data_IF_797559704133
#
_entry.id   IF_797559704133
#
_cell.length_a   1.000
_cell.length_b   1.000
_cell.length_c   1.000
_cell.angle_alpha   90.00
_cell.angle_beta   90.00
_cell.angle_gamma   90.00
#
_symmetry.space_group_name_H-M   'P 1'
#
loop_
_entity.id
_entity.type
_entity.pdbx_description
1 polymer ?
#
# COMPACT_ATOMS: atom_id res chain seq x y z
N UNK A 1 -27.53 14.72 17.92
CA UNK A 1 -27.17 15.32 16.69
C UNK A 1 -26.60 14.16 15.94
N UNK A 2 -27.80 13.51 14.93
CA UNK A 2 -27.10 12.61 13.93
C UNK A 2 -26.41 12.95 12.83
N UNK A 3 -25.02 12.53 12.26
CA UNK A 3 -24.35 13.86 11.30
C UNK A 3 -24.92 12.67 10.22
N UNK A 4 -26.43 13.47 9.44
CA UNK A 4 -26.97 12.95 8.43
C UNK A 4 -26.50 12.68 7.28
N UNK A 5 -25.40 14.04 6.84
CA UNK A 5 -25.02 14.35 5.41
C UNK A 5 -23.67 14.03 5.21
N UNK A 6 -22.78 13.59 6.15
CA UNK A 6 -21.04 13.31 6.43
C UNK A 6 -20.62 12.43 7.42
N UNK A 7 -20.60 11.23 7.09
CA UNK A 7 -20.27 10.43 8.33
C UNK A 7 -18.90 10.64 8.83
N UNK A 8 -18.36 11.09 8.89
CA UNK A 8 -16.45 11.00 9.50
C UNK A 8 -15.97 10.18 9.70
N UNK A 9 -17.03 8.93 10.69
CA UNK A 9 -16.46 7.91 11.02
C UNK A 9 -15.96 6.67 9.57
N UNK A 10 -16.99 6.85 8.53
CA UNK A 10 -16.97 5.84 7.50
C UNK A 10 -16.13 6.73 6.66
N UNK A 11 -15.85 8.01 6.17
CA UNK A 11 -14.76 8.60 5.89
C UNK A 11 -13.47 8.56 6.77
N UNK A 12 -13.12 8.32 7.43
CA UNK A 12 -11.75 8.15 8.89
C UNK A 12 -11.69 6.00 7.95
N UNK A 13 -12.84 5.41 8.33
CA UNK A 13 -12.72 3.82 7.61
C UNK A 13 -12.12 3.90 6.14
N UNK A 14 -12.71 4.43 5.25
CA UNK A 14 -12.47 4.51 3.76
C UNK A 14 -10.87 5.06 3.74
N UNK A 15 -10.49 6.48 4.46
CA UNK A 15 -9.21 6.44 4.20
C UNK A 15 -8.28 5.10 4.87
N UNK A 16 -8.23 4.74 5.64
CA UNK A 16 -7.51 3.61 6.65
C UNK A 16 -7.59 2.25 5.31
N UNK A 17 -8.90 2.02 4.88
CA UNK A 17 -9.66 1.01 3.65
C UNK A 17 -8.46 1.41 2.44
N UNK A 18 -8.26 2.64 2.15
CA UNK A 18 -7.84 2.50 1.12
C UNK A 18 -5.93 2.64 1.53
N UNK A 19 -5.51 3.09 2.65
CA UNK A 19 -4.53 2.66 2.85
C UNK A 19 -4.09 0.94 3.10
N UNK A 20 -4.58 0.27 3.38
CA UNK A 20 -4.67 -0.83 3.63
C UNK A 20 -5.16 -1.91 2.26
N UNK A 21 -5.81 -1.46 1.07
CA UNK A 21 -5.57 -1.74 0.06
C UNK A 21 -4.32 -1.49 -1.03
N UNK A 22 -3.55 -0.71 -0.49
CA UNK A 22 -2.41 0.24 -1.57
C UNK A 22 -1.28 -0.68 -0.75
N UNK A 23 -1.09 -1.37 0.99
CA UNK A 23 -0.31 -2.12 1.57
C UNK A 23 -0.58 -3.36 0.76
N UNK A 24 -1.87 -3.84 0.93
CA UNK A 24 -2.24 -5.59 0.40
C UNK A 24 -1.88 -5.33 -1.14
N UNK A 25 -2.42 -4.71 -2.24
CA UNK A 25 -1.65 -4.64 -3.73
C UNK A 25 -0.68 -4.98 -3.47
N UNK A 26 0.55 -4.32 -2.88
CA UNK A 26 2.07 -4.24 -2.87
C UNK A 26 2.20 -5.32 -2.14
N UNK A 27 1.88 -5.88 -1.30
CA UNK A 27 2.10 -7.55 -0.89
C UNK A 27 2.03 -8.43 -1.73
N UNK A 28 0.52 -8.43 -2.45
CA UNK A 28 0.33 -9.31 -3.52
C UNK A 28 1.51 -9.04 -4.52
N UNK A 29 2.11 -8.10 -4.80
CA UNK A 29 3.04 -7.42 -6.08
C UNK A 29 4.16 -8.27 -5.62
N UNK A 30 4.86 -8.17 -4.44
CA UNK A 30 5.95 -9.00 -3.59
C UNK A 30 5.93 -10.55 -3.00
N UNK A 31 4.32 -11.09 -3.42
CA UNK A 31 4.78 -12.63 -3.12
C UNK A 31 4.52 -12.93 -4.39
N UNK A 32 3.85 -12.14 -5.38
CA UNK A 32 3.76 -12.91 -6.87
C UNK A 32 5.29 -12.98 -7.64
N UNK A 33 5.93 -11.64 -7.11
CA UNK A 33 7.44 -11.66 -8.18
C UNK A 33 8.48 -12.64 -7.25
N UNK A 34 8.09 -12.71 -6.02
CA UNK A 34 8.89 -13.36 -5.08
C UNK A 34 10.14 -12.45 -4.34
N UNK A 35 9.89 -11.25 -5.23
CA UNK A 35 11.30 -10.06 -4.73
C UNK A 35 10.69 -9.44 -3.83
N UNK A 36 11.86 -9.36 -2.37
CA UNK A 36 11.19 -7.83 -1.32
C UNK A 36 11.48 -7.09 -2.18
N UNK A 37 11.89 -6.30 -2.89
CA UNK A 37 12.75 -4.94 -3.60
C UNK A 37 11.70 -5.24 -4.82
N UNK A 38 10.45 -4.74 -5.34
CA UNK A 38 9.55 -4.91 -6.64
C UNK A 38 10.14 -3.77 -7.49
N UNK A 39 10.67 -2.93 -7.00
CA UNK A 39 10.59 -1.67 -8.16
C UNK A 39 12.28 -0.54 -7.51
N UNK A 40 13.04 0.02 -8.76
CA UNK A 40 14.21 0.85 -8.40
C UNK A 40 13.65 1.95 -7.24
N UNK A 41 12.60 2.67 -7.55
CA UNK A 41 12.13 3.45 -6.94
C UNK A 41 11.56 3.35 -5.23
N UNK A 42 11.41 2.50 -4.89
CA UNK A 42 11.02 1.21 -3.34
C UNK A 42 12.61 1.38 -2.56
N UNK A 43 13.60 1.08 -3.46
CA UNK A 43 14.74 0.89 -3.09
C UNK A 43 15.90 1.13 -3.81
N UNK A 44 16.24 1.97 -4.56
CA UNK A 44 17.34 1.94 -5.78
C UNK A 44 18.43 1.11 -5.21
N UNK A 45 19.26 1.34 -3.89
CA UNK A 45 20.51 0.94 -3.54
C UNK A 45 20.35 -0.45 -3.59
N UNK A 46 18.98 -0.97 -2.65
CA UNK A 46 18.86 -2.39 -2.67
C UNK A 46 18.42 -3.21 -4.17
N UNK A 47 18.44 -2.59 -4.87
CA UNK A 47 17.88 -3.18 -6.56
C UNK A 47 19.16 -3.40 -7.37
N UNK A 48 19.86 -2.21 -6.98
CA UNK A 48 21.53 -2.20 -7.75
C UNK A 48 22.57 -3.54 -7.06
N UNK A 49 21.98 -3.73 -5.40
CA UNK A 49 22.56 -4.96 -5.07
C UNK A 49 22.16 -6.56 -5.20
N UNK A 50 20.99 -6.27 -5.64
CA UNK A 50 19.93 -7.44 -5.83
C UNK A 50 19.99 -8.14 -7.57
N UNK A 51 20.79 -6.87 -8.18
CA UNK A 51 20.88 -7.15 -9.88
C UNK A 51 22.09 -7.26 -10.29
N UNK A 52 22.97 -7.01 -9.61
CA UNK A 52 24.39 -7.68 -9.31
C UNK A 52 24.52 -9.26 -9.19
#
# INVERSE_FOLDING_TARGET
MAVINTNVKALFSQAALKSTERSQSVAMQQLSTGKRINSARDDAAGMAIATR
#
